data_IF_694010126733
#
_entry.id   IF_694010126733
#
_cell.length_a   1.000
_cell.length_b   1.000
_cell.length_c   1.000
_cell.angle_alpha   90.00
_cell.angle_beta   90.00
_cell.angle_gamma   90.00
#
_symmetry.space_group_name_H-M   'P 1'
#
loop_
_entity.id
_entity.type
_entity.pdbx_description
1 polymer ?
#
# COMPACT_ATOMS: atom_id res chain seq x y z
N UNK A 1 6.39 14.82 -15.65
CA UNK A 1 6.19 14.15 -14.26
C UNK A 1 7.01 13.52 -14.11
N UNK A 2 8.37 13.72 -12.61
CA UNK A 2 9.46 12.21 -12.29
C UNK A 2 8.29 11.48 -10.97
N UNK A 3 8.59 10.39 -10.82
CA UNK A 3 8.69 9.20 -9.89
C UNK A 3 8.74 10.02 -8.60
N UNK A 4 7.68 9.94 -6.93
CA UNK A 4 7.74 9.85 -6.44
C UNK A 4 8.58 9.08 -5.82
N UNK A 5 9.59 9.70 -4.36
CA UNK A 5 10.07 9.11 -3.53
C UNK A 5 9.26 8.53 -2.43
N UNK A 6 9.63 7.46 -1.57
CA UNK A 6 8.84 6.69 -0.21
C UNK A 6 8.29 8.41 0.70
N UNK A 7 9.55 9.19 0.75
CA UNK A 7 9.55 10.43 1.77
C UNK A 7 8.66 11.33 1.52
N UNK A 8 8.20 11.45 0.14
CA UNK A 8 7.05 12.09 -0.64
C UNK A 8 5.91 11.10 -0.33
N UNK A 9 5.95 10.46 -0.67
CA UNK A 9 4.38 9.47 -0.28
C UNK A 9 3.82 9.60 1.34
N UNK A 10 5.11 9.22 2.08
CA UNK A 10 4.61 9.29 3.53
C UNK A 10 4.13 10.65 4.11
N UNK A 11 4.44 11.78 3.07
CA UNK A 11 4.43 13.05 3.62
C UNK A 11 2.93 13.80 3.52
N UNK A 12 2.64 13.08 1.84
CA UNK A 12 1.26 13.01 1.25
C UNK A 12 0.12 12.22 2.39
N UNK A 13 0.32 11.61 2.48
CA UNK A 13 -0.30 10.40 2.98
C UNK A 13 -0.68 10.97 4.51
N UNK A 14 -0.11 11.55 5.46
CA UNK A 14 0.68 11.90 6.46
C UNK A 14 -0.24 13.14 6.29
N UNK A 15 -0.31 14.56 5.72
CA UNK A 15 -0.72 15.25 5.56
C UNK A 15 -1.60 15.74 5.00
N UNK A 16 -1.76 15.08 4.11
CA UNK A 16 -2.88 15.03 3.05
C UNK A 16 -4.47 14.03 3.02
N UNK A 17 -3.97 12.98 3.37
CA UNK A 17 -4.71 11.92 3.37
C UNK A 17 -5.11 11.28 2.14
N UNK A 18 -3.95 11.43 1.41
CA UNK A 18 -3.48 11.17 -0.08
C UNK A 18 -4.42 9.34 -0.43
N UNK A 19 -3.73 8.77 0.99
CA UNK A 19 -4.00 7.09 1.13
C UNK A 19 -4.28 6.52 2.65
N UNK A 20 -5.95 6.51 2.71
CA UNK A 20 -6.55 5.75 3.95
C UNK A 20 -7.15 4.74 3.49
N UNK A 21 -6.37 3.41 4.77
CA UNK A 21 -5.53 3.48 5.64
C UNK A 21 -4.58 3.04 5.33
N UNK A 22 -3.19 3.85 5.74
CA UNK A 22 -2.14 4.23 4.81
C UNK A 22 -1.04 3.40 6.27
N UNK A 23 -0.05 2.89 5.59
CA UNK A 23 1.34 1.95 6.23
C UNK A 23 2.58 2.55 5.56
N UNK A 24 3.25 3.29 6.72
CA UNK A 24 4.30 3.41 6.15
C UNK A 24 5.57 2.99 5.94
N UNK A 25 5.84 1.22 6.30
CA UNK A 25 6.61 0.42 6.03
C UNK A 25 5.60 -0.50 5.09
N UNK A 26 7.07 -1.48 5.18
CA UNK A 26 6.67 -2.53 4.03
C UNK A 26 5.99 -3.66 5.36
N UNK A 27 5.07 -4.35 4.80
CA UNK A 27 4.21 -5.23 6.10
C UNK A 27 4.60 -6.57 5.50
N UNK A 28 5.20 -8.03 5.79
CA UNK A 28 5.44 -8.53 5.35
C UNK A 28 5.09 -10.08 6.03
N UNK A 29 4.57 -9.39 7.08
CA UNK A 29 4.08 -10.68 7.91
C UNK A 29 2.67 -9.91 8.72
N UNK A 30 1.79 -11.07 8.99
CA UNK A 30 0.92 -10.65 9.88
C UNK A 30 -0.38 -12.15 10.69
N UNK A 31 0.03 -12.02 11.55
CA UNK A 31 -0.55 -12.92 13.56
C UNK A 31 0.59 -14.06 12.88
N UNK A 32 1.66 -13.87 12.74
CA UNK A 32 3.08 -15.22 12.73
C UNK A 32 3.21 -15.62 11.27
N UNK A 33 2.14 -14.83 10.63
CA UNK A 33 2.41 -15.36 8.82
C UNK A 33 3.29 -15.12 8.03
N UNK A 34 3.62 -15.06 7.23
CA UNK A 34 4.32 -14.74 5.76
C UNK A 34 3.03 -14.21 5.07
N UNK A 35 2.87 -12.92 4.30
CA UNK A 35 2.24 -12.35 3.17
C UNK A 35 2.93 -12.23 2.03
N UNK A 36 1.97 -11.77 1.02
CA UNK A 36 2.61 -10.97 -0.05
C UNK A 36 2.59 -9.54 0.43
N UNK A 37 3.44 -8.71 0.38
CA UNK A 37 4.26 -7.22 1.18
C UNK A 37 2.98 -6.41 0.55
N UNK A 38 2.75 -5.53 1.42
CA UNK A 38 2.13 -4.14 1.24
C UNK A 38 2.97 -2.87 2.03
N UNK A 39 2.43 -1.95 1.76
CA UNK A 39 2.79 -0.33 2.29
C UNK A 39 3.90 0.14 1.75
N UNK A 40 4.67 1.34 2.56
CA UNK A 40 5.34 1.91 1.52
C UNK A 40 6.70 1.47 0.82
N UNK A 41 6.98 1.78 -0.29
CA UNK A 41 8.32 1.03 -0.69
C UNK A 41 9.17 2.37 -1.10
N UNK A 42 10.54 1.85 -1.47
CA UNK A 42 11.20 2.98 -2.00
C UNK A 42 10.94 3.97 -2.60
N UNK A 43 10.10 4.08 -4.14
CA UNK A 43 9.38 4.89 -5.08
C UNK A 43 7.76 4.47 -5.13
N UNK A 44 7.36 3.74 -4.53
CA UNK A 44 5.80 3.24 -4.55
C UNK A 44 5.14 3.16 -3.37
N UNK A 45 3.87 2.57 -3.53
CA UNK A 45 3.13 1.92 -2.50
C UNK A 45 2.51 0.65 -2.67
N UNK A 46 2.92 -0.46 -2.44
CA UNK A 46 2.00 -1.81 -2.26
C UNK A 46 0.75 -2.01 -1.92
N UNK A 47 -0.58 -1.91 -2.92
CA UNK A 47 -1.91 -1.54 -2.48
C UNK A 47 -2.61 -3.49 -2.17
N UNK A 48 -3.01 -3.34 -1.74
CA UNK A 48 -3.55 -4.48 -1.07
C UNK A 48 -5.63 -4.72 -1.52
N UNK A 49 -5.54 -6.14 -2.05
CA UNK A 49 -7.20 -6.38 -2.17
C UNK A 49 -8.15 -6.29 -1.02
N UNK A 50 -9.18 -5.91 -1.20
CA UNK A 50 -10.06 -6.26 -1.06
C UNK A 50 -10.72 -7.63 -1.10
N UNK A 51 -11.25 -8.22 -0.12
CA UNK A 51 -12.00 -9.88 -0.25
C UNK A 51 -13.09 -9.74 -1.09
N UNK A 52 -13.69 -8.61 -1.44
CA UNK A 52 -14.87 -8.74 -2.08
C UNK A 52 -14.23 -8.47 -4.19
N UNK A 53 -15.00 -9.56 -4.58
CA UNK A 53 -14.55 -9.95 -5.71
C UNK A 53 -16.21 -9.88 -6.59
N UNK A 54 -15.74 -9.32 -8.39
CA UNK A 54 -16.75 -9.65 -9.02
C UNK A 54 -16.26 -10.78 -9.97
N UNK A 55 -16.89 -12.17 -10.32
CA UNK A 55 -15.89 -13.12 -11.29
C UNK A 55 -17.11 -13.03 -12.68
N UNK A 56 -16.65 -12.57 -13.44
CA UNK A 56 -16.88 -12.59 -14.71
C UNK A 56 -17.35 -14.34 -15.11
N UNK A 57 -18.75 -14.69 -15.90
CA UNK A 57 -19.16 -16.39 -16.21
C UNK A 57 -19.23 -15.75 -17.65
N UNK A 58 -19.38 -16.99 -18.25
CA UNK A 58 -19.89 -16.93 -19.66
C UNK A 58 -21.80 -17.76 -19.85
#
# INVERSE_FOLDING_TARGET
MSIKSDKWIRRMAEQHGMIEPFEPGQVRELDGRKIVSYGTSSYGYDIRCAPEFKVFTN
#
